data_IF_449625424428
#
_entry.id   IF_449625424428
#
_cell.length_a   1.000
_cell.length_b   1.000
_cell.length_c   1.000
_cell.angle_alpha   90.00
_cell.angle_beta   90.00
_cell.angle_gamma   90.00
#
_symmetry.space_group_name_H-M   'P 1'
#
loop_
_entity.id
_entity.type
_entity.pdbx_description
1 polymer ?
#
# COMPACT_ATOMS: atom_id res chain seq x y z
N UNK A 1 -10.41 3.35 -10.43
CA UNK A 1 -11.75 3.19 -9.30
C UNK A 1 -11.05 2.50 -8.61
N UNK A 2 -11.30 3.01 -6.72
CA UNK A 2 -11.00 2.72 -5.62
C UNK A 2 -12.22 1.21 -5.10
N UNK A 3 -11.23 0.53 -4.66
CA UNK A 3 -12.70 -0.40 -3.91
C UNK A 3 -12.12 -0.78 -2.71
N UNK A 4 -12.94 -0.17 -1.55
CA UNK A 4 -12.49 -0.27 0.03
C UNK A 4 -13.13 -2.30 0.44
N UNK A 5 -12.47 -2.99 1.35
CA UNK A 5 -13.15 -4.15 1.90
C UNK A 5 -12.61 -3.64 3.16
N UNK A 6 -13.78 -3.48 3.88
CA UNK A 6 -13.77 -3.05 5.72
C UNK A 6 -15.09 -3.46 6.18
N UNK A 7 -15.19 -4.45 7.55
CA UNK A 7 -16.29 -4.26 7.93
C UNK A 7 -16.65 -3.13 9.03
N UNK A 8 -16.02 -2.10 9.33
CA UNK A 8 -16.28 -0.92 9.62
C UNK A 8 -16.72 0.01 8.38
N UNK A 9 -18.25 -0.08 8.99
CA UNK A 9 -19.75 0.60 7.85
C UNK A 9 -19.86 2.03 8.28
N UNK A 10 -18.41 2.63 9.26
CA UNK A 10 -19.01 4.49 9.30
C UNK A 10 -17.74 4.76 8.21
N UNK A 11 -17.20 4.08 7.49
CA UNK A 11 -16.26 4.20 6.52
C UNK A 11 -17.36 4.71 5.00
N UNK A 12 -18.11 3.91 4.93
CA UNK A 12 -18.98 4.18 3.52
C UNK A 12 -19.79 5.33 3.66
N UNK A 13 -19.25 6.44 3.98
CA UNK A 13 -20.17 7.96 4.15
C UNK A 13 -19.89 8.65 2.82
N UNK A 14 -19.10 7.86 1.72
CA UNK A 14 -18.63 8.37 0.62
C UNK A 14 -18.81 8.27 -0.94
N UNK A 15 -18.83 8.77 -1.70
CA UNK A 15 -18.88 8.43 -3.09
C UNK A 15 -17.65 8.20 -3.62
N UNK A 16 -16.73 8.26 -3.23
CA UNK A 16 -15.09 8.53 -3.71
C UNK A 16 -14.55 7.09 -3.83
N UNK A 17 -15.18 6.10 -3.02
CA UNK A 17 -14.63 4.93 -3.48
C UNK A 17 -15.85 4.02 -3.36
N UNK A 18 -15.54 2.91 -3.53
CA UNK A 18 -16.57 1.72 -4.06
C UNK A 18 -16.84 0.53 -2.51
N UNK A 19 -17.64 -0.01 -1.74
CA UNK A 19 -17.60 -1.19 -0.79
C UNK A 19 -17.74 -2.04 -2.10
N UNK A 20 -16.46 -3.24 -0.88
CA UNK A 20 -16.28 -4.52 -2.30
C UNK A 20 -15.97 -5.76 -0.59
N UNK A 21 -16.36 -6.74 -1.35
CA UNK A 21 -16.28 -8.16 -0.85
C UNK A 21 -15.37 -8.39 -0.84
N UNK A 22 -14.40 -9.36 -0.06
CA UNK A 22 -13.36 -9.71 -0.29
C UNK A 22 -13.19 -10.67 -1.44
N UNK A 23 -14.04 -11.45 -2.15
CA UNK A 23 -14.36 -11.61 -3.53
C UNK A 23 -14.82 -10.89 -4.48
N UNK A 24 -14.63 -9.54 -4.46
CA UNK A 24 -14.74 -8.73 -5.34
C UNK A 24 -13.72 -7.92 -5.42
N UNK A 25 -12.54 -8.17 -4.72
CA UNK A 25 -11.45 -7.36 -4.41
C UNK A 25 -10.25 -8.50 -5.07
N UNK A 26 -10.93 -9.93 -4.91
CA UNK A 26 -9.84 -10.99 -5.34
C UNK A 26 -9.88 -11.06 -6.66
N UNK A 27 -11.62 -10.79 -7.54
CA UNK A 27 -12.07 -10.24 -9.20
C UNK A 27 -11.51 -9.57 -9.72
N UNK A 28 -10.68 -8.74 -8.98
CA UNK A 28 -10.08 -7.13 -9.54
C UNK A 28 -8.51 -7.51 -9.43
N UNK A 29 -7.94 -8.41 -8.49
CA UNK A 29 -6.92 -8.66 -8.15
C UNK A 29 -6.26 -9.64 -9.52
N UNK A 30 -7.10 -11.30 -8.70
CA UNK A 30 -6.30 -12.36 -9.89
C UNK A 30 -5.96 -12.12 -11.15
N UNK A 31 -5.96 -11.03 -11.86
CA UNK A 31 -5.71 -11.27 -13.23
C UNK A 31 -4.41 -9.97 -13.39
N UNK A 32 -4.25 -9.70 -12.60
CA UNK A 32 -2.95 -8.81 -12.22
C UNK A 32 -1.76 -9.66 -11.75
N UNK A 33 -0.68 -9.68 -12.92
CA UNK A 33 0.85 -10.34 -12.99
C UNK A 33 1.33 -9.49 -12.07
N UNK A 34 1.41 -8.16 -12.53
CA UNK A 34 2.02 -7.45 -11.82
C UNK A 34 1.37 -6.49 -11.23
N UNK A 35 1.41 -6.24 -9.79
CA UNK A 35 0.34 -5.50 -8.41
C UNK A 35 1.25 -4.28 -8.12
N UNK A 36 0.88 -3.60 -7.92
CA UNK A 36 1.47 -1.90 -6.63
C UNK A 36 1.22 -2.73 -5.38
N UNK A 37 2.39 -2.22 -4.42
CA UNK A 37 1.92 -2.92 -3.26
C UNK A 37 2.27 -1.90 -2.14
N UNK A 38 1.56 -1.25 -1.12
CA UNK A 38 2.12 -0.38 -0.36
C UNK A 38 1.13 -0.69 1.20
N UNK A 39 1.53 0.60 2.54
CA UNK A 39 0.95 0.18 3.39
C UNK A 39 0.63 0.75 4.11
N UNK A 40 -0.37 1.46 5.28
CA UNK A 40 -0.64 2.32 6.20
C UNK A 40 -0.55 1.51 7.39
N UNK A 41 0.65 2.51 8.39
CA UNK A 41 0.54 1.75 9.42
C UNK A 41 0.40 2.70 10.72
N UNK A 42 0.47 2.02 11.83
CA UNK A 42 -0.03 3.04 12.89
C UNK A 42 1.43 4.01 13.61
N UNK A 43 2.24 3.19 12.99
CA UNK A 43 3.92 3.97 13.08
C UNK A 43 4.52 3.22 13.00
N UNK A 44 6.45 3.72 12.74
CA UNK A 44 7.38 2.74 12.17
C UNK A 44 7.60 1.01 12.52
N UNK A 45 7.52 1.15 14.26
CA UNK A 45 8.17 -0.16 14.37
C UNK A 45 7.20 -1.09 14.17
N UNK A 46 7.08 -2.02 13.36
CA UNK A 46 6.70 -3.04 13.09
C UNK A 46 6.18 -3.78 14.55
N UNK A 47 6.89 -4.30 15.40
CA UNK A 47 6.77 -4.82 16.87
C UNK A 47 5.27 -4.54 17.71
N UNK A 48 5.48 -2.88 17.45
CA UNK A 48 4.76 -2.75 18.81
C UNK A 48 3.74 -1.23 18.09
N UNK A 49 3.43 -1.57 16.98
CA UNK A 49 2.14 -0.42 15.95
C UNK A 49 1.79 -1.24 14.84
N UNK A 50 0.60 -1.19 15.04
CA UNK A 50 -0.55 -2.30 14.37
C UNK A 50 -0.46 -1.63 12.61
N UNK A 51 -0.55 -2.79 11.63
CA UNK A 51 -0.62 -2.63 10.69
C UNK A 51 -2.04 -2.01 10.26
N UNK A 52 -2.46 -1.20 9.30
CA UNK A 52 -4.03 -1.02 9.47
C UNK A 52 -4.55 -1.01 8.44
N UNK A 53 -3.96 -0.78 6.96
CA UNK A 53 -4.43 -1.07 5.48
C UNK A 53 -3.11 -1.58 4.50
N UNK A 54 -3.42 -2.75 3.65
CA UNK A 54 -3.04 -2.88 2.44
C UNK A 54 -3.49 -2.50 1.39
N UNK A 55 -2.74 -1.82 0.23
CA UNK A 55 -3.32 -1.10 -0.23
C UNK A 55 -2.27 -2.15 -2.03
N UNK A 56 -3.90 -2.39 -2.99
CA UNK A 56 -3.30 -3.57 -3.99
C UNK A 56 -3.64 -3.15 -4.92
N UNK A 57 -3.12 -3.05 -6.09
CA UNK A 57 -3.67 -2.37 -7.58
C UNK A 57 -2.55 -2.27 -8.63
N UNK A 58 -3.51 -1.68 -9.61
CA UNK A 58 -2.55 -0.76 -10.54
C UNK A 58 -3.12 0.46 -10.95
N UNK A 59 -2.93 1.37 -11.68
CA UNK A 59 -3.46 2.57 -12.36
C UNK A 59 -5.16 2.57 -12.36
N UNK A 60 -5.27 1.54 -12.72
CA UNK A 60 -6.86 2.00 -13.40
C UNK A 60 -8.26 1.36 -12.13
N UNK A 61 -7.26 0.38 -11.07
CA UNK A 61 -7.82 -0.41 -9.76
C UNK A 61 -7.19 -0.10 -9.04
N UNK A 62 -7.57 0.24 -7.92
CA UNK A 62 -7.14 -0.10 -6.39
C UNK A 62 -7.78 -0.78 -5.49
N UNK A 63 -7.73 -1.18 -4.79
CA UNK A 63 -7.72 -1.97 -3.60
C UNK A 63 -7.34 -1.81 -2.28
N UNK A 64 -8.64 -1.02 -1.34
CA UNK A 64 -7.71 -1.12 -0.23
C UNK A 64 -8.07 -1.78 1.18
N UNK A 65 -7.49 -2.73 1.70
CA UNK A 65 -8.17 -3.65 2.80
C UNK A 65 -7.54 -2.88 4.06
N UNK A 66 -8.67 -2.88 4.30
CA UNK A 66 -8.65 -2.49 6.40
C UNK A 66 -8.34 -4.18 6.87
N UNK A 67 -7.14 -3.54 7.57
CA UNK A 67 -6.41 -4.85 7.71
C UNK A 67 -7.24 -4.97 9.02
N UNK A 68 -7.77 -4.21 10.07
CA UNK A 68 -7.90 -4.09 11.24
C UNK A 68 -9.39 -4.58 11.57
N UNK A 69 -10.25 -4.82 10.83
CA UNK A 69 -11.40 -5.34 10.42
C UNK A 69 -11.62 -6.83 10.08
N UNK A 70 -11.03 -6.67 8.86
CA UNK A 70 -11.22 -8.29 7.95
C UNK A 70 -10.92 -9.37 9.22
N UNK A 71 -12.03 -10.80 8.49
CA UNK A 71 -11.50 -11.71 9.22
C UNK A 71 -10.49 -12.43 9.05
N UNK A 72 -9.62 -13.69 9.81
CA UNK A 72 -9.22 -14.42 9.54
C UNK A 72 -8.92 -15.19 8.19
N UNK A 73 -10.17 -15.56 8.18
CA UNK A 73 -10.61 -16.01 6.89
C UNK A 73 -10.13 -15.25 5.84
N UNK A 74 -10.65 -14.20 5.68
CA UNK A 74 -10.07 -12.71 4.49
C UNK A 74 -8.54 -12.71 4.53
N UNK A 75 -7.72 -12.31 5.49
CA UNK A 75 -6.62 -12.50 6.13
C UNK A 75 -5.50 -14.10 5.42
N UNK A 76 -6.13 -14.74 5.79
CA UNK A 76 -5.40 -16.15 4.85
C UNK A 76 -5.56 -16.01 2.96
N UNK A 77 -6.93 -15.49 2.74
CA UNK A 77 -6.65 -14.91 1.08
C UNK A 77 -5.78 -13.84 0.48
N UNK A 78 -6.12 -12.78 1.25
CA UNK A 78 -4.90 -11.86 1.00
C UNK A 78 -3.26 -12.33 1.29
N UNK A 79 -3.29 -13.17 2.40
CA UNK A 79 -1.84 -13.84 2.20
C UNK A 79 -1.30 -14.67 1.48
N UNK A 80 -2.32 -15.54 0.90
CA UNK A 80 -2.27 -16.26 -0.18
C UNK A 80 -1.92 -16.05 -1.71
N UNK A 81 -2.94 -14.83 -1.56
CA UNK A 81 -2.53 -14.06 -3.15
C UNK A 81 -1.18 -12.98 -2.89
N UNK A 82 -0.87 -12.83 -1.89
CA UNK A 82 0.59 -11.92 -1.59
C UNK A 82 1.55 -13.15 -1.78
N UNK A 83 1.69 -14.37 -1.19
CA UNK A 83 2.72 -15.01 -1.24
C UNK A 83 2.41 -15.84 -2.34
N UNK A 84 1.53 -15.19 -3.46
CA UNK A 84 2.02 -15.98 -4.96
C UNK A 84 2.78 -15.90 -5.68
N UNK A 85 2.97 -16.54 -7.29
CA UNK A 85 3.90 -16.35 -7.89
C UNK A 85 3.76 -14.90 -8.79
N UNK A 86 3.58 -14.03 -8.22
CA UNK A 86 3.37 -12.39 -8.66
C UNK A 86 4.42 -11.78 -8.44
N UNK A 87 4.56 -11.00 -9.17
CA UNK A 87 5.15 -9.34 -9.39
C UNK A 87 5.02 -8.23 -8.21
N UNK A 88 5.13 -7.90 -7.09
CA UNK A 88 4.61 -6.60 -6.07
C UNK A 88 5.87 -5.53 -6.48
N UNK A 89 5.10 -4.39 -6.93
CA UNK A 89 5.74 -2.97 -7.03
C UNK A 89 5.94 -1.79 -6.18
N UNK A 90 6.59 -1.79 -4.96
CA UNK A 90 6.33 -0.47 -4.12
C UNK A 90 7.51 0.42 -4.24
N UNK A 91 7.18 1.52 -3.25
CA UNK A 91 8.44 2.33 -3.19
C UNK A 91 9.06 2.20 -1.19
N UNK A 92 9.76 2.40 -1.39
CA UNK A 92 10.88 1.84 -0.13
C UNK A 92 9.45 0.30 0.90
N UNK A 93 10.14 -0.75 -0.28
CA UNK A 93 8.87 -1.68 0.10
C UNK A 93 9.52 -2.66 1.17
N UNK A 94 11.30 -2.68 1.78
CA UNK A 94 11.39 -2.54 3.24
C UNK A 94 10.64 -2.71 4.23
N UNK A 95 9.84 -1.56 4.26
CA UNK A 95 9.19 -0.61 5.54
C UNK A 95 7.95 -1.75 5.42
N UNK A 96 7.17 -1.59 4.42
CA UNK A 96 6.06 -2.74 4.38
C UNK A 96 6.29 -4.21 4.48
N UNK A 97 7.38 -4.58 3.73
CA UNK A 97 7.84 -6.14 4.06
C UNK A 97 7.97 -6.42 5.95
N UNK A 98 8.13 -5.87 6.60
CA UNK A 98 8.29 -5.88 7.83
C UNK A 98 7.41 -5.30 8.85
N UNK A 99 6.26 -4.88 8.23
CA UNK A 99 5.03 -5.34 9.10
C UNK A 99 4.15 -7.00 8.67
N UNK A 100 4.40 -6.89 6.82
CA UNK A 100 3.78 -8.30 6.15
C UNK A 100 4.28 -9.38 6.97
N UNK A 101 5.86 -9.36 7.30
CA UNK A 101 6.38 -10.43 7.99
C UNK A 101 6.25 -10.72 9.06
N UNK A 102 5.72 -9.72 10.07
CA UNK A 102 5.52 -9.75 11.74
C UNK A 102 3.95 -10.51 11.24
N UNK A 103 3.12 -10.30 10.38
CA UNK A 103 2.19 -10.81 9.76
C UNK A 103 1.90 -12.53 9.48
N UNK A 104 2.83 -12.90 9.54
CA UNK A 104 3.34 -14.09 9.03
C UNK A 104 3.46 -14.01 7.40
N UNK A 105 3.32 -12.89 6.32
CA UNK A 105 2.97 -12.81 5.38
C UNK A 105 4.47 -12.78 4.45
N UNK A 106 4.80 -13.64 3.70
CA UNK A 106 6.10 -13.50 2.49
C UNK A 106 6.29 -13.28 1.28
N UNK A 107 5.62 -12.38 0.72
CA UNK A 107 5.70 -11.86 -0.95
C UNK A 107 7.05 -12.69 -1.50
N UNK A 108 6.98 -13.25 -2.64
CA UNK A 108 8.41 -14.24 -2.84
C UNK A 108 9.02 -13.37 -4.11
N UNK A 109 8.44 -12.63 -5.16
CA UNK A 109 8.68 -11.56 -5.84
C UNK A 109 8.46 -9.80 -5.85
N UNK A 110 9.30 -9.13 -5.56
CA UNK A 110 9.17 -7.93 -5.51
C UNK A 110 10.32 -6.76 -6.02
N UNK A 111 9.39 -5.79 -6.34
CA UNK A 111 10.47 -4.93 -7.01
C UNK A 111 10.36 -3.07 -6.96
N UNK A 112 11.17 -2.78 -5.98
CA UNK A 112 11.50 -1.67 -5.10
C UNK A 112 11.96 -0.80 -5.61
N UNK A 113 11.14 0.39 -6.39
CA UNK A 113 11.40 1.40 -7.46
C UNK A 113 12.64 2.41 -6.59
N UNK A 114 12.48 2.84 -4.99
CA UNK A 114 13.57 3.57 -4.41
C UNK A 114 15.16 2.71 -4.32
N UNK A 115 14.94 1.36 -4.74
CA UNK A 115 16.30 0.94 -4.93
C UNK A 115 16.69 0.93 -6.02
N UNK A 116 15.95 0.63 -6.55
CA UNK A 116 16.39 1.10 -8.41
C UNK A 116 16.77 2.80 -8.82
N UNK A 117 16.00 3.49 -8.11
CA UNK A 117 16.53 5.11 -8.04
C UNK A 117 17.98 4.97 -7.10
N UNK A 118 17.85 4.32 -6.14
CA UNK A 118 19.22 4.65 -5.41
C UNK A 118 20.74 3.89 -6.35
N UNK A 119 20.48 2.97 -6.95
CA UNK A 119 21.33 2.21 -8.06
C UNK A 119 21.36 2.98 -9.34
N UNK A 120 20.58 4.09 -9.73
CA UNK A 120 20.79 4.85 -10.85
C UNK A 120 21.85 6.06 -10.64
N UNK A 121 21.69 6.14 -8.99
CA UNK A 121 22.53 7.52 -8.86
C UNK A 121 23.41 7.12 -8.13
N UNK A 122 24.13 5.97 -8.15
CA UNK A 122 25.14 5.38 -7.38
C UNK A 122 26.52 6.03 -7.74
N UNK A 123 27.48 6.46 -7.16
CA UNK A 123 28.16 7.74 -7.82
C UNK A 123 28.03 8.93 -8.17
N UNK A 124 26.62 9.20 -7.89
CA UNK A 124 26.49 10.94 -7.18
C UNK A 124 26.85 11.18 -6.53
N UNK A 125 27.22 12.36 -6.39
CA UNK A 125 27.18 13.52 -4.88
C UNK A 125 25.80 13.15 -3.86
N UNK A 126 26.08 13.29 -2.66
CA UNK A 126 24.71 12.72 -1.56
C UNK A 126 23.79 13.93 -1.81
N UNK A 127 24.20 15.04 -2.04
CA UNK A 127 22.85 15.90 -2.70
C UNK A 127 22.51 16.14 -3.75
N UNK A 128 22.68 14.84 -4.84
CA UNK A 128 22.07 14.72 -5.71
C UNK A 128 20.93 13.56 -5.42
N UNK A 129 21.03 12.89 -4.08
CA UNK A 129 20.45 11.07 -4.13
C UNK A 129 19.09 11.61 -3.32
N UNK A 130 18.51 12.54 -3.55
CA UNK A 130 16.79 12.09 -3.13
C UNK A 130 15.76 11.03 -3.64
N UNK A 131 15.64 10.49 -2.46
CA UNK A 131 14.79 9.30 -2.90
C UNK A 131 13.74 9.05 -1.78
N UNK A 132 12.83 10.18 -2.14
CA UNK A 132 11.60 10.07 -1.73
C UNK A 132 10.62 9.49 -3.18
N UNK A 133 9.64 9.02 -3.05
CA UNK A 133 8.55 8.96 -4.49
C UNK A 133 8.50 10.52 -4.64
N UNK A 134 8.10 11.34 -3.54
CA UNK A 134 7.54 12.85 -3.89
C UNK A 134 8.66 13.20 -5.01
N UNK A 135 10.41 13.47 -4.81
CA UNK A 135 10.76 13.72 -5.74
C UNK A 135 11.52 12.85 -6.84
N UNK A 136 10.99 11.40 -6.99
CA UNK A 136 11.31 10.71 -7.99
C UNK A 136 9.90 11.03 -9.32
N UNK A 137 8.56 11.56 -8.63
CA UNK A 137 7.09 11.55 -8.94
C UNK A 137 7.48 12.92 -9.78
N UNK A 138 8.31 13.76 -8.97
CA UNK A 138 8.17 15.14 -9.91
C UNK A 138 9.34 15.02 -10.97
N UNK A 139 10.34 14.22 -10.87
CA UNK A 139 11.80 14.59 -11.48
C UNK A 139 11.54 13.42 -12.75
N UNK A 140 10.44 12.97 -12.40
CA UNK A 140 10.08 12.11 -14.06
C UNK A 140 8.70 12.31 -14.52
N UNK A 141 7.70 12.83 -14.38
CA UNK A 141 6.43 12.85 -14.28
C UNK A 141 5.85 14.14 -14.17
N UNK A 142 6.15 14.94 -13.63
CA UNK A 142 6.43 16.29 -13.35
C UNK A 142 4.95 16.38 -12.15
N UNK A 143 5.12 15.58 -11.29
CA UNK A 143 3.37 15.04 -10.15
C UNK A 143 4.10 15.26 -8.97
N UNK A 144 3.12 16.43 -8.44
CA UNK A 144 3.57 16.90 -6.91
C UNK A 144 2.66 16.47 -5.92
N UNK A 145 3.34 15.47 -5.57
CA UNK A 145 2.48 14.44 -4.16
C UNK A 145 2.55 15.36 -3.03
N UNK A 146 1.11 15.26 -2.68
CA UNK A 146 0.64 15.79 -1.32
C UNK A 146 0.86 15.01 0.04
N UNK A 147 1.74 15.37 1.09
CA UNK A 147 1.80 14.26 1.98
C UNK A 147 1.00 14.74 3.19
N UNK A 148 -0.01 15.71 3.19
CA UNK A 148 -0.06 16.35 5.07
C UNK A 148 -0.95 15.87 5.36
N UNK A 149 -2.30 14.17 4.20
CA UNK A 149 -2.74 13.28 5.19
C UNK A 149 -1.94 12.20 5.99
N UNK A 150 -0.71 12.37 5.61
CA UNK A 150 0.04 10.80 6.44
C UNK A 150 0.27 11.40 8.19
N UNK A 151 0.18 12.61 8.52
CA UNK A 151 0.42 12.86 9.49
C UNK A 151 -1.06 12.79 10.50
N UNK A 152 -2.02 12.39 9.83
CA UNK A 152 -3.48 12.18 10.35
C UNK A 152 -3.67 10.90 10.77
N UNK A 153 -3.17 9.44 9.97
CA UNK A 153 -3.24 8.22 10.39
C UNK A 153 -2.67 7.93 11.34
N UNK A 154 -1.67 8.42 12.02
CA UNK A 154 -1.04 8.36 13.21
C UNK A 154 -1.90 8.31 14.54
N UNK A 155 -2.52 10.01 13.95
CA UNK A 155 -3.86 10.47 15.47
C UNK A 155 -5.14 9.60 15.20
N UNK A 156 -5.45 9.26 14.04
CA UNK A 156 -7.15 9.37 13.91
C UNK A 156 -7.87 8.08 13.46
N UNK A 157 -6.47 7.42 12.96
CA UNK A 157 -6.55 5.96 12.56
C UNK A 157 -7.00 5.70 10.79
N UNK A 158 -7.71 4.90 10.68
CA UNK A 158 -8.18 4.93 9.54
C UNK A 158 -9.88 5.35 8.59
N UNK A 159 -10.05 6.80 8.59
CA UNK A 159 -10.57 7.90 7.88
C UNK A 159 -11.27 7.47 6.22
N UNK A 160 -11.85 8.38 6.05
CA UNK A 160 -12.56 8.19 4.87
C UNK A 160 -11.09 8.98 3.93
N UNK A 161 -10.56 10.25 4.74
CA UNK A 161 -9.30 10.71 3.46
C UNK A 161 -8.46 9.86 3.69
N UNK A 162 -7.85 8.72 4.45
CA UNK A 162 -7.01 7.96 4.62
C UNK A 162 -6.98 6.93 3.68
N UNK A 163 -7.94 6.37 3.34
CA UNK A 163 -8.92 5.73 2.25
C UNK A 163 -8.27 6.17 1.14
N UNK A 164 -8.78 7.10 1.08
CA UNK A 164 -8.47 8.01 -0.76
C UNK A 164 -6.65 8.46 -0.33
N UNK A 165 -6.45 8.78 0.21
CA UNK A 165 -4.48 8.73 0.30
C UNK A 165 -4.00 7.65 -0.13
N UNK A 166 -4.21 6.31 0.69
CA UNK A 166 -3.71 5.33 0.46
C UNK A 166 -3.81 4.52 -0.95
N UNK A 167 -4.93 5.17 -1.62
CA UNK A 167 -4.89 4.78 -2.94
C UNK A 167 -4.67 4.94 -4.17
N UNK A 168 -4.10 5.94 -3.90
CA UNK A 168 -3.92 7.16 -4.60
C UNK A 168 -2.21 7.24 -5.05
#
# INVERSE_FOLDING_TARGET
MIYLVSHNKSLFKTDKYVEATMERAMSVLLPLKLCQLDSETQGLDCHTKDLLTIQLGNRDNQVVIDWTSITKEEKQIVKDYLESDRLFLGWNLMFDLTFLYVQGIYPKHIWDGMIVEQLLYLGYPASMREKSLKAAAWNYLNINIDKTVRGKIINDGLTTEVVIYAAG
#
